data_IF_472460804870
#
_entry.id   IF_472460804870
#
_cell.length_a   1.000
_cell.length_b   1.000
_cell.length_c   1.000
_cell.angle_alpha   90.00
_cell.angle_beta   90.00
_cell.angle_gamma   90.00
#
_symmetry.space_group_name_H-M   'P 1'
#
loop_
_entity.id
_entity.type
_entity.pdbx_description
1 polymer ?
#
# COMPACT_ATOMS: atom_id res chain seq x y z
N UNK A 1 2.50 31.10 11.04
CA UNK A 1 2.67 32.09 10.21
C UNK A 1 4.31 32.31 10.88
N UNK A 2 4.12 32.76 12.00
CA UNK A 2 5.25 32.79 12.35
C UNK A 2 6.65 31.34 12.27
N UNK A 3 6.09 30.21 12.68
CA UNK A 3 6.68 29.06 12.34
C UNK A 3 7.21 29.15 10.82
N UNK A 4 6.39 29.41 9.65
CA UNK A 4 7.13 29.48 8.31
C UNK A 4 7.66 30.45 8.18
N UNK A 5 7.60 31.72 9.13
CA UNK A 5 8.69 33.13 8.86
C UNK A 5 10.21 32.62 9.20
N UNK A 6 10.08 31.77 10.33
CA UNK A 6 11.65 31.38 11.30
C UNK A 6 11.73 29.90 11.71
N UNK A 7 10.91 29.16 11.35
CA UNK A 7 11.31 27.51 10.80
C UNK A 7 11.23 27.28 9.42
N UNK A 8 10.92 28.10 8.38
CA UNK A 8 11.11 27.36 6.72
C UNK A 8 10.00 26.65 7.12
N UNK A 9 9.17 26.30 7.77
CA UNK A 9 7.95 25.35 7.56
C UNK A 9 6.98 25.61 6.53
N UNK A 10 6.69 24.66 5.57
CA UNK A 10 5.59 25.13 4.16
C UNK A 10 4.46 24.84 4.81
N UNK A 11 3.82 26.03 4.46
CA UNK A 11 2.21 26.12 4.39
C UNK A 11 1.72 25.80 3.24
N UNK A 12 0.62 25.03 3.09
CA UNK A 12 -0.64 24.84 2.42
C UNK A 12 -1.96 25.76 2.49
N UNK A 13 -2.15 26.48 1.73
CA UNK A 13 -3.48 27.03 2.42
C UNK A 13 -5.15 26.42 1.44
N UNK A 14 -6.26 26.34 1.89
CA UNK A 14 -7.36 25.63 1.41
C UNK A 14 -8.27 26.43 1.93
N UNK A 15 -9.15 27.39 0.95
CA UNK A 15 -10.41 27.92 1.08
C UNK A 15 -11.44 27.04 0.35
N UNK A 16 -12.34 26.55 1.31
CA UNK A 16 -13.29 25.81 1.48
C UNK A 16 -14.47 26.25 1.75
N UNK A 17 -15.44 27.03 0.45
CA UNK A 17 -16.66 27.76 0.52
C UNK A 17 -16.25 29.20 1.51
N UNK A 18 -15.17 29.57 0.99
CA UNK A 18 -15.09 31.17 1.31
C UNK A 18 -13.95 31.65 0.68
N UNK A 19 -14.53 32.98 0.29
CA UNK A 19 -13.49 33.64 -0.63
C UNK A 19 -11.92 34.68 -0.33
N UNK A 20 -10.98 33.97 0.38
CA UNK A 20 -9.73 34.55 0.18
C UNK A 20 -9.43 36.07 0.65
N UNK A 21 -10.51 37.01 -0.58
CA UNK A 21 -10.52 38.19 -0.40
C UNK A 21 -11.29 38.58 1.26
N UNK A 22 -12.13 37.88 1.57
CA UNK A 22 -13.25 38.49 2.94
C UNK A 22 -12.43 37.59 3.88
N UNK A 23 -11.05 36.93 3.46
CA UNK A 23 -10.40 36.24 4.92
C UNK A 23 -9.38 37.44 5.25
N UNK A 24 -8.93 37.54 3.90
CA UNK A 24 -7.31 38.89 3.91
C UNK A 24 -8.39 40.57 4.16
N UNK A 25 -9.03 40.28 3.71
CA UNK A 25 -9.78 41.83 4.77
C UNK A 25 -10.68 41.69 5.88
N UNK A 26 -11.24 40.62 6.25
CA UNK A 26 -11.51 40.25 7.30
C UNK A 26 -13.03 41.06 7.71
N UNK A 27 -13.73 40.41 5.99
CA UNK A 27 -14.86 41.40 5.56
C UNK A 27 -16.25 40.03 5.40
N UNK A 28 -18.01 40.67 5.14
CA UNK A 28 -18.31 39.33 4.64
C UNK A 28 -18.56 38.89 5.83
N UNK A 29 -19.02 37.56 5.83
CA UNK A 29 -19.60 36.77 7.21
C UNK A 29 -18.08 36.22 8.12
N UNK A 30 -16.93 36.00 6.81
CA UNK A 30 -15.91 35.80 8.05
C UNK A 30 -15.25 36.85 8.95
N UNK A 31 -15.61 38.33 8.12
CA UNK A 31 -14.82 39.79 9.32
C UNK A 31 -16.20 39.61 10.20
N UNK A 32 -17.24 39.33 10.43
CA UNK A 32 -18.36 39.22 11.39
C UNK A 32 -17.76 38.24 12.27
N UNK A 33 -17.72 36.97 11.28
CA UNK A 33 -17.28 35.90 13.03
C UNK A 33 -15.79 36.65 13.79
N UNK A 34 -15.20 36.77 12.85
CA UNK A 34 -13.88 37.81 13.37
C UNK A 34 -13.90 38.54 14.35
N UNK A 35 -15.01 39.83 14.17
CA UNK A 35 -15.12 40.78 15.47
C UNK A 35 -15.68 40.59 16.29
N UNK A 36 -16.72 39.28 16.43
CA UNK A 36 -16.85 38.66 16.98
C UNK A 36 -16.19 38.06 18.60
N UNK A 37 -15.21 37.02 17.62
CA UNK A 37 -13.89 36.57 18.48
C UNK A 37 -13.09 37.55 18.72
N UNK A 38 -12.75 38.80 18.31
CA UNK A 38 -12.45 40.13 18.93
C UNK A 38 -12.76 40.43 20.10
N UNK A 39 -13.69 40.50 20.19
CA UNK A 39 -14.15 41.03 21.56
C UNK A 39 -13.95 40.43 22.90
N UNK A 40 -12.97 41.12 23.70
CA UNK A 40 -12.43 41.14 25.07
C UNK A 40 -11.19 40.61 24.57
N UNK A 41 -10.60 40.59 23.40
CA UNK A 41 -8.92 40.79 23.60
C UNK A 41 -8.17 42.05 23.25
N UNK A 42 -6.81 42.13 23.55
CA UNK A 42 -6.32 42.98 23.48
C UNK A 42 -6.14 43.38 22.04
N UNK A 43 -5.69 44.88 21.56
CA UNK A 43 -5.91 45.34 20.54
C UNK A 43 -4.15 44.35 19.84
N UNK A 44 -2.93 44.30 20.54
CA UNK A 44 -1.96 43.25 20.05
C UNK A 44 -2.25 42.39 19.79
N UNK A 45 -3.45 41.36 20.11
CA UNK A 45 -3.54 40.31 19.82
C UNK A 45 -4.71 40.40 18.38
N UNK A 46 -5.25 41.24 18.10
CA UNK A 46 -6.30 41.72 17.11
C UNK A 46 -5.02 41.76 15.88
N UNK A 47 -4.20 42.54 16.24
CA UNK A 47 -3.16 42.95 15.09
C UNK A 47 -2.12 41.82 14.51
N UNK A 48 -1.95 40.82 15.34
CA UNK A 48 -1.32 39.76 15.28
C UNK A 48 -2.19 38.53 14.55
N UNK A 49 -3.68 38.61 14.92
CA UNK A 49 -4.21 37.75 14.01
C UNK A 49 -4.40 38.73 12.61
N UNK A 50 -4.82 39.64 12.39
CA UNK A 50 -5.00 40.37 11.33
C UNK A 50 -3.65 40.04 10.45
N UNK A 51 -2.56 40.35 10.57
CA UNK A 51 -1.60 40.02 9.95
C UNK A 51 -1.09 38.63 9.47
N UNK A 52 -1.56 37.84 10.34
CA UNK A 52 -1.75 36.08 9.85
C UNK A 52 -2.58 35.48 8.44
N UNK A 53 -3.33 36.53 8.78
CA UNK A 53 -4.39 36.41 8.16
C UNK A 53 -4.54 36.77 6.43
N UNK A 54 -3.64 37.67 6.80
CA UNK A 54 -3.32 38.49 4.90
C UNK A 54 -2.22 37.76 4.76
N UNK A 55 -1.61 37.69 5.91
CA UNK A 55 0.45 36.61 5.50
C UNK A 55 -0.36 34.59 4.70
N UNK A 56 -1.62 34.22 5.49
CA UNK A 56 -2.15 32.99 5.06
C UNK A 56 -2.47 33.32 3.78
N UNK A 57 -3.19 33.92 3.41
CA UNK A 57 -4.26 34.50 1.87
C UNK A 57 -3.00 35.20 1.01
N UNK A 58 -1.91 34.98 1.38
CA UNK A 58 -0.78 35.45 -0.16
C UNK A 58 -0.42 34.55 -0.36
N UNK A 59 -0.77 33.13 0.18
CA UNK A 59 0.23 32.31 -0.18
C UNK A 59 -1.03 31.45 -1.25
N UNK A 60 -0.12 31.16 -2.50
CA UNK A 60 -0.96 30.36 -3.48
C UNK A 60 -1.81 29.22 -2.64
N UNK A 61 -2.91 28.93 -2.97
CA UNK A 61 -3.83 27.93 -2.33
C UNK A 61 -4.65 27.38 -3.10
N UNK A 62 -5.40 26.09 -2.45
CA UNK A 62 -6.80 25.91 -3.21
C UNK A 62 -8.14 26.69 -3.07
N UNK A 63 -8.62 27.17 -3.64
CA UNK A 63 -10.09 27.60 -3.66
C UNK A 63 -11.27 26.64 -4.44
N UNK A 64 -12.25 26.11 -3.01
CA UNK A 64 -13.02 25.38 -3.65
C UNK A 64 -13.73 25.24 -4.56
N UNK A 65 -14.66 26.52 -4.78
CA UNK A 65 -14.64 26.89 -6.16
C UNK A 65 -14.27 27.02 -7.24
N UNK A 66 -13.39 26.54 -7.93
CA UNK A 66 -12.60 26.66 -8.94
C UNK A 66 -12.59 25.08 -9.13
N UNK A 67 -13.13 24.77 -8.55
CA UNK A 67 -13.37 22.74 -8.61
C UNK A 67 -14.91 22.43 -8.56
N UNK A 68 -15.01 21.69 -9.96
CA UNK A 68 -16.42 20.91 -10.39
C UNK A 68 -16.66 19.82 -9.25
N UNK A 69 -15.38 19.01 -8.31
CA UNK A 69 -15.48 18.20 -7.41
C UNK A 69 -14.76 18.00 -6.49
N UNK A 70 -14.87 18.11 -5.44
CA UNK A 70 -14.49 17.78 -3.91
C UNK A 70 -13.46 16.75 -4.24
N UNK A 71 -13.88 15.42 -4.51
CA UNK A 71 -12.79 14.24 -4.40
C UNK A 71 -12.04 14.88 -5.33
N UNK A 72 -11.79 15.73 -6.77
CA UNK A 72 -10.54 15.71 -7.30
C UNK A 72 -9.79 16.74 -6.94
N UNK A 73 -10.39 18.17 -6.03
CA UNK A 73 -9.73 18.92 -5.12
C UNK A 73 -8.26 18.23 -4.17
N UNK A 74 -9.11 17.23 -3.33
CA UNK A 74 -8.24 16.16 -2.28
C UNK A 74 -7.04 15.50 -2.69
N UNK A 75 -7.91 14.86 -4.25
CA UNK A 75 -6.43 13.92 -4.60
C UNK A 75 -5.30 15.01 -5.05
N UNK A 76 -5.41 16.29 -5.73
CA UNK A 76 -4.77 16.53 -5.84
C UNK A 76 -3.69 17.85 -4.64
N UNK A 77 -4.56 17.79 -3.80
CA UNK A 77 -3.87 18.81 -2.17
C UNK A 77 -3.02 17.24 -2.00
N UNK A 78 -3.56 15.97 -2.40
CA UNK A 78 -3.01 14.82 -1.70
C UNK A 78 -1.17 15.15 -2.34
N UNK A 79 -1.58 14.90 -3.71
CA UNK A 79 -0.27 14.56 -4.21
C UNK A 79 0.93 15.60 -4.43
N UNK A 80 0.33 16.74 -4.20
CA UNK A 80 1.17 18.23 -3.52
C UNK A 80 1.76 18.06 -2.28
N UNK A 81 0.91 17.78 -1.03
CA UNK A 81 1.54 17.27 -0.10
C UNK A 81 2.77 16.17 -0.33
N UNK A 82 2.52 15.18 -0.65
CA UNK A 82 3.12 14.15 -1.00
C UNK A 82 4.22 14.55 -1.74
N UNK A 83 4.43 15.53 -2.64
CA UNK A 83 5.95 16.41 -2.95
C UNK A 83 6.61 17.06 -1.89
N UNK A 84 5.60 17.88 -1.53
CA UNK A 84 6.45 18.48 -0.14
C UNK A 84 7.15 17.76 0.66
N UNK A 85 6.27 16.41 1.37
CA UNK A 85 6.76 15.41 2.36
C UNK A 85 8.36 14.58 1.58
N UNK A 86 8.96 15.01 0.33
CA UNK A 86 9.51 14.17 -0.42
C UNK A 86 9.01 12.28 -0.25
N UNK A 87 7.77 12.39 -0.08
CA UNK A 87 7.39 10.73 -0.02
C UNK A 87 7.71 10.09 -1.44
N UNK A 88 9.03 9.89 -2.36
CA UNK A 88 8.89 9.56 -3.11
C UNK A 88 9.15 8.22 -3.28
N UNK A 89 8.72 7.53 -4.55
CA UNK A 89 8.60 6.09 -4.70
C UNK A 89 10.45 5.10 -4.27
N UNK A 90 9.56 4.34 -3.13
CA UNK A 90 10.40 3.76 -2.97
C UNK A 90 11.95 3.58 -3.77
N UNK A 91 13.11 3.98 -3.60
CA UNK A 91 14.35 3.80 -4.65
C UNK A 91 15.22 2.28 -4.07
N UNK A 92 14.85 1.87 -3.27
CA UNK A 92 15.29 0.60 -2.50
C UNK A 92 15.55 -0.50 -3.63
N UNK A 93 15.22 -0.61 -4.35
CA UNK A 93 15.24 -1.29 -6.34
C UNK A 93 15.44 -0.74 -7.50
N UNK A 94 16.15 0.75 -7.48
CA UNK A 94 16.86 1.33 -7.98
C UNK A 94 18.32 0.92 -8.68
N UNK A 95 18.75 0.40 -7.41
CA UNK A 95 20.36 -0.33 -8.04
C UNK A 95 20.09 -1.72 -7.72
N UNK A 96 19.03 -2.42 -8.14
CA UNK A 96 18.76 -3.81 -8.57
C UNK A 96 18.68 -4.20 -9.69
N UNK A 97 19.79 -3.93 -10.69
CA UNK A 97 20.38 -4.03 -11.93
C UNK A 97 19.90 -5.63 -12.42
N UNK A 98 18.90 -5.98 -13.09
CA UNK A 98 18.75 -6.88 -13.89
C UNK A 98 17.48 -7.60 -13.08
N UNK A 99 17.13 -6.98 -12.35
CA UNK A 99 15.37 -7.26 -12.29
C UNK A 99 14.48 -6.81 -13.47
N UNK A 100 14.76 -6.17 -13.73
CA UNK A 100 13.66 -5.80 -15.08
C UNK A 100 13.22 -6.65 -16.21
N UNK A 101 13.95 -7.94 -16.71
CA UNK A 101 13.83 -8.61 -17.20
C UNK A 101 12.66 -9.90 -16.20
N UNK A 102 13.02 -10.06 -15.38
CA UNK A 102 12.29 -10.84 -14.21
C UNK A 102 11.05 -10.27 -14.08
N UNK A 103 10.89 -9.08 -13.70
CA UNK A 103 10.01 -8.28 -13.31
C UNK A 103 8.64 -8.19 -14.87
N UNK A 104 9.33 -8.19 -15.80
CA UNK A 104 8.54 -7.64 -17.22
C UNK A 104 8.30 -9.19 -17.45
N UNK A 105 8.53 -10.43 -17.03
CA UNK A 105 8.32 -11.85 -17.52
C UNK A 105 6.95 -12.01 -16.13
N UNK A 106 7.08 -11.62 -14.87
CA UNK A 106 5.75 -11.36 -14.17
C UNK A 106 4.65 -10.67 -14.20
N UNK A 107 5.13 -9.44 -14.58
CA UNK A 107 3.75 -8.30 -16.00
C UNK A 107 3.59 -9.37 -16.84
N UNK A 108 4.06 -10.18 -17.83
CA UNK A 108 3.89 -10.80 -18.91
C UNK A 108 2.73 -11.34 -18.56
N UNK A 109 3.10 -12.50 -17.62
CA UNK A 109 2.08 -13.41 -16.92
C UNK A 109 0.72 -12.98 -16.00
N UNK A 110 1.29 -12.32 -15.28
CA UNK A 110 0.07 -10.90 -15.13
C UNK A 110 -1.46 -10.36 -16.32
N UNK A 111 -0.55 -9.96 -17.46
CA UNK A 111 -1.42 -9.53 -18.21
C UNK A 111 -2.06 -10.71 -19.56
N UNK A 112 -1.38 -11.78 -19.56
CA UNK A 112 -2.16 -12.98 -20.22
C UNK A 112 -3.44 -13.53 -19.64
N UNK A 113 -3.88 -12.66 -18.70
CA UNK A 113 -4.69 -13.13 -17.90
C UNK A 113 -5.89 -12.25 -18.08
N UNK A 114 -6.96 -12.87 -17.89
CA UNK A 114 -7.78 -11.49 -18.41
C UNK A 114 -7.86 -10.20 -17.01
N UNK A 115 -8.47 -8.94 -18.06
CA UNK A 115 -7.79 -7.80 -16.71
C UNK A 115 -8.98 -8.04 -15.47
N UNK A 116 -10.26 -8.90 -15.94
CA UNK A 116 -10.97 -9.18 -14.49
C UNK A 116 -10.82 -10.37 -13.99
N UNK A 117 -9.95 -11.47 -14.44
CA UNK A 117 -9.95 -12.48 -13.37
C UNK A 117 -9.00 -11.97 -12.62
N UNK A 118 -9.31 -13.05 -11.35
CA UNK A 118 -8.48 -13.09 -10.04
C UNK A 118 -6.92 -13.84 -10.12
N UNK A 119 -6.16 -13.20 -10.03
CA UNK A 119 -4.87 -13.62 -10.57
C UNK A 119 -4.29 -14.52 -9.10
N UNK A 120 -3.92 -15.53 -9.12
CA UNK A 120 -2.75 -15.84 -7.93
C UNK A 120 -1.50 -16.51 -8.60
N UNK A 121 -0.38 -16.29 -7.85
CA UNK A 121 1.00 -16.34 -8.59
C UNK A 121 1.76 -16.97 -7.94
N UNK A 122 2.22 -18.40 -7.76
CA UNK A 122 3.54 -18.29 -7.02
C UNK A 122 5.03 -18.40 -6.98
N UNK A 123 5.80 -18.12 -6.30
CA UNK A 123 6.87 -17.87 -6.88
C UNK A 123 7.78 -18.80 -5.88
N UNK A 124 8.48 -19.95 -6.58
CA UNK A 124 9.27 -20.93 -5.44
C UNK A 124 10.82 -21.22 -5.97
N UNK A 125 11.74 -21.85 -5.21
CA UNK A 125 12.83 -21.50 -5.40
C UNK A 125 13.53 -22.10 -3.90
N UNK A 126 15.06 -22.33 -3.82
CA UNK A 126 15.35 -22.33 -2.34
C UNK A 126 15.91 -20.93 -1.78
N UNK A 127 16.24 -20.95 -0.74
CA UNK A 127 16.69 -19.79 0.02
C UNK A 127 17.74 -19.21 -0.56
N UNK A 128 17.03 -17.71 0.13
CA UNK A 128 18.70 -17.02 -1.05
C UNK A 128 18.75 -16.70 -2.13
N UNK A 129 17.77 -17.43 -2.86
CA UNK A 129 17.45 -16.98 -4.43
C UNK A 129 17.08 -16.07 -4.78
N UNK A 130 16.53 -15.00 -3.73
CA UNK A 130 15.74 -13.26 -4.01
C UNK A 130 14.03 -13.70 -4.27
N UNK A 131 13.60 -14.59 -3.57
CA UNK A 131 12.71 -14.56 -4.06
C UNK A 131 11.63 -13.74 -3.27
N UNK A 132 11.83 -13.10 -2.06
CA UNK A 132 11.38 -12.50 -1.39
C UNK A 132 11.99 -10.63 -1.99
N UNK A 133 12.85 -10.41 -2.50
CA UNK A 133 13.43 -9.21 -2.98
C UNK A 133 12.21 -9.17 -4.34
N UNK A 134 12.06 -10.36 -4.90
CA UNK A 134 11.32 -10.76 -6.42
C UNK A 134 10.07 -10.06 -6.10
N UNK A 135 9.70 -10.76 -5.22
CA UNK A 135 7.93 -10.34 -4.71
C UNK A 135 7.85 -8.42 -4.44
N UNK A 136 8.91 -8.08 -3.06
CA UNK A 136 8.84 -6.92 -3.23
C UNK A 136 8.86 -5.78 -4.03
N UNK A 137 9.85 -6.15 -5.09
CA UNK A 137 9.83 -5.14 -6.24
C UNK A 137 8.18 -4.84 -7.04
N UNK A 138 7.96 -6.30 -7.22
CA UNK A 138 6.92 -6.29 -7.87
C UNK A 138 5.17 -5.72 -7.17
N UNK A 139 5.55 -5.96 -5.74
CA UNK A 139 4.87 -5.21 -4.85
C UNK A 139 4.46 -3.68 -4.68
N UNK A 140 5.93 -3.49 -4.98
CA UNK A 140 6.49 -1.44 -5.16
C UNK A 140 5.71 -0.88 -6.38
N UNK A 141 5.73 -1.74 -7.06
CA UNK A 141 5.83 -1.27 -8.97
C UNK A 141 4.07 -1.26 -9.02
N UNK A 142 3.26 -2.23 -8.67
CA UNK A 142 1.79 -2.54 -8.85
C UNK A 142 1.30 -2.10 -7.50
N UNK A 143 1.18 -1.97 -6.27
CA UNK A 143 0.39 -1.28 -4.96
C UNK A 143 -0.26 -0.46 -5.35
N UNK A 144 0.40 1.00 -6.41
CA UNK A 144 -0.48 2.05 -6.87
C UNK A 144 -1.87 2.16 -7.69
N UNK A 145 -2.14 0.82 -7.66
CA UNK A 145 -3.36 0.45 -9.06
C UNK A 145 -4.36 -0.30 -8.14
N UNK A 146 -4.12 -0.26 -6.78
CA UNK A 146 -5.13 -0.97 -6.29
C UNK A 146 -4.81 -0.24 -4.71
N UNK A 147 -6.26 -0.38 -4.37
CA UNK A 147 -6.86 0.69 -3.44
C UNK A 147 -6.78 -0.49 -1.96
N UNK A 148 -6.72 -1.21 -1.96
CA UNK A 148 -6.56 -2.70 -0.81
C UNK A 148 -4.80 -2.94 -1.12
N UNK A 149 -3.99 -3.21 -1.06
CA UNK A 149 -2.83 -3.44 -0.68
C UNK A 149 -1.91 -3.78 0.55
N UNK A 150 -1.05 -5.18 0.73
CA UNK A 150 -0.60 -5.78 1.78
C UNK A 150 0.62 -6.11 1.26
N UNK A 151 1.91 -6.39 2.25
CA UNK A 151 2.88 -6.90 1.92
C UNK A 151 3.00 -7.71 3.38
N UNK A 152 2.88 -9.48 3.12
CA UNK A 152 2.90 -10.08 4.72
C UNK A 152 4.12 -10.74 4.44
N UNK A 153 5.41 -10.63 5.51
CA UNK A 153 6.29 -11.54 5.69
C UNK A 153 5.74 -12.79 6.62
N UNK A 154 6.31 -13.68 6.54
CA UNK A 154 5.96 -14.93 7.52
C UNK A 154 7.02 -14.62 8.71
N UNK A 155 6.23 -13.86 10.08
CA UNK A 155 6.75 -13.69 10.72
C UNK A 155 7.34 -15.23 11.14
N UNK A 156 8.65 -15.86 11.14
CA UNK A 156 9.03 -17.12 11.24
C UNK A 156 9.05 -17.07 13.02
N UNK A 157 9.38 -15.88 13.72
CA UNK A 157 9.01 -16.26 15.03
C UNK A 157 8.11 -15.68 16.30
N UNK A 158 6.89 -15.00 15.21
CA UNK A 158 5.77 -14.54 16.54
C UNK A 158 4.38 -15.61 17.18
N UNK A 159 4.66 -16.49 16.17
CA UNK A 159 3.71 -17.59 16.71
C UNK A 159 4.37 -19.22 15.52
N UNK A 160 4.70 -19.87 16.77
CA UNK A 160 5.49 -21.25 16.66
C UNK A 160 4.02 -21.45 16.71
N UNK A 161 3.85 -22.66 15.38
CA UNK A 161 2.58 -23.41 16.17
C UNK A 161 2.60 -24.25 17.10
N UNK A 162 1.82 -23.85 18.30
CA UNK A 162 1.51 -24.30 19.75
C UNK A 162 2.18 -25.78 19.74
N UNK A 163 3.48 -26.17 20.58
CA UNK A 163 3.14 -27.50 20.66
C UNK A 163 2.57 -28.29 21.50
N UNK A 164 1.44 -29.44 20.51
CA UNK A 164 1.21 -30.51 21.30
C UNK A 164 -0.11 -30.07 22.04
N UNK A 165 -0.70 -29.10 21.89
CA UNK A 165 -1.44 -28.56 23.09
C UNK A 165 -2.28 -27.31 22.76
N UNK A 166 -1.60 -26.36 21.94
CA UNK A 166 -2.34 -25.26 21.55
C UNK A 166 -3.82 -25.69 20.69
N UNK A 167 -5.50 -24.87 20.95
CA UNK A 167 -5.81 -24.92 19.71
C UNK A 167 -5.36 -24.83 18.45
N UNK A 168 -5.14 -25.82 17.58
CA UNK A 168 -5.08 -25.80 16.37
C UNK A 168 -6.00 -24.29 15.34
N UNK A 169 -7.20 -23.98 16.38
CA UNK A 169 -8.19 -23.37 15.45
C UNK A 169 -7.89 -21.73 15.59
N UNK A 170 -6.30 -21.28 16.41
CA UNK A 170 -6.23 -19.90 16.87
C UNK A 170 -5.26 -19.37 15.78
N UNK A 171 -4.09 -20.32 15.33
CA UNK A 171 -3.37 -20.13 14.50
C UNK A 171 -3.51 -19.52 13.02
N UNK A 172 -4.84 -20.07 12.24
CA UNK A 172 -5.41 -19.82 10.90
C UNK A 172 -6.35 -18.22 11.25
N UNK A 173 -6.48 -17.72 12.64
CA UNK A 173 -7.52 -16.73 12.90
C UNK A 173 -6.78 -15.81 13.05
N UNK A 174 -5.25 -15.91 13.37
CA UNK A 174 -4.14 -14.67 13.97
C UNK A 174 -3.88 -14.18 12.38
N UNK A 175 -3.47 -15.55 11.29
CA UNK A 175 -3.49 -15.17 10.06
C UNK A 175 -4.42 -14.01 9.30
N UNK A 176 -5.41 -14.55 9.70
CA UNK A 176 -6.16 -13.72 9.03
C UNK A 176 -6.42 -12.36 9.73
N UNK A 177 -6.27 -12.13 11.31
CA UNK A 177 -6.87 -10.97 11.71
C UNK A 177 -5.41 -9.80 11.21
N UNK A 178 -3.65 -10.43 11.05
CA UNK A 178 -3.19 -9.69 10.18
C UNK A 178 -3.70 -9.40 9.12
N UNK A 179 -3.90 -10.35 7.93
CA UNK A 179 -4.52 -9.23 6.60
C UNK A 179 -5.44 -8.60 6.53
N UNK A 180 -6.36 -8.74 7.82
CA UNK A 180 -7.82 -7.80 7.47
C UNK A 180 -6.82 -6.76 8.05
N UNK A 181 -5.97 -6.29 9.49
CA UNK A 181 -5.76 -5.47 9.95
C UNK A 181 -4.53 -4.56 9.03
N UNK A 182 -4.02 -5.05 8.18
CA UNK A 182 -3.07 -4.48 7.43
C UNK A 182 -3.65 -4.07 6.05
N UNK A 183 -4.97 -4.61 5.54
CA UNK A 183 -5.48 -4.11 4.47
C UNK A 183 -6.59 -2.89 4.90
N UNK A 184 -7.32 -3.19 5.86
CA UNK A 184 -8.03 -1.97 6.22
C UNK A 184 -7.36 -1.01 7.48
N UNK A 185 -6.66 -1.07 7.75
CA UNK A 185 -5.82 -0.03 9.14
C UNK A 185 -7.09 0.05 9.99
N UNK A 186 -7.37 -1.61 10.49
CA UNK A 186 -8.21 -1.29 11.83
C UNK A 186 -7.44 -2.28 12.94
N UNK A 187 -7.47 -1.82 14.19
CA UNK A 187 -6.76 -2.59 15.13
C UNK A 187 -7.25 -3.67 15.71
N UNK A 188 -9.11 -3.44 15.47
CA UNK A 188 -9.94 -3.95 16.72
C UNK A 188 -11.27 -4.97 16.05
N UNK A 189 -10.47 -5.74 14.99
CA UNK A 189 -11.66 -6.53 14.50
C UNK A 189 -11.56 -8.19 15.37
N UNK A 190 -11.95 -8.61 16.45
CA UNK A 190 -11.48 -9.88 16.62
C UNK A 190 -12.57 -10.71 15.68
N UNK A 191 -11.92 -11.38 14.85
CA UNK A 191 -12.03 -12.52 14.07
C UNK A 191 -12.86 -13.17 14.76
N UNK A 192 -13.91 -14.17 15.15
CA UNK A 192 -14.91 -15.24 15.83
C UNK A 192 -15.13 -16.46 14.86
N UNK A 193 -14.50 -16.27 13.05
CA UNK A 193 -14.65 -17.17 12.72
C UNK A 193 -13.80 -17.16 11.15
N UNK A 194 -12.99 -18.70 10.52
CA UNK A 194 -12.16 -18.19 9.29
C UNK A 194 -13.55 -17.74 7.45
N UNK A 195 -14.66 -17.53 8.36
CA UNK A 195 -15.37 -16.53 7.29
C UNK A 195 -15.19 -14.93 7.04
N UNK A 196 -14.47 -14.49 7.81
CA UNK A 196 -14.52 -12.97 7.95
C UNK A 196 -13.16 -12.42 6.65
N UNK A 197 -12.29 -12.98 6.64
CA UNK A 197 -11.77 -12.90 5.26
C UNK A 197 -12.39 -12.55 4.24
N UNK A 198 -13.08 -14.31 3.77
CA UNK A 198 -13.93 -13.65 2.63
C UNK A 198 -15.24 -12.89 2.20
N UNK A 199 -15.51 -12.88 3.70
CA UNK A 199 -17.05 -11.70 3.78
C UNK A 199 -16.38 -10.30 3.10
N UNK A 200 -15.27 -10.32 3.80
CA UNK A 200 -14.47 -8.45 3.88
C UNK A 200 -13.49 -8.34 1.82
N UNK A 201 -13.36 -9.33 1.75
CA UNK A 201 -12.39 -9.35 0.72
C UNK A 201 -13.01 -9.38 -0.40
N UNK A 202 -14.41 -10.44 0.07
CA UNK A 202 -15.37 -10.08 -1.45
C UNK A 202 -16.16 -9.11 -2.25
N UNK A 203 -15.30 -9.04 -3.59
CA UNK A 203 -15.86 -7.93 -4.49
C UNK A 203 -14.83 -6.72 -4.85
N UNK A 204 -13.62 -7.19 -4.03
CA UNK A 204 -12.89 -5.87 -4.20
C UNK A 204 -11.42 -6.44 -4.23
N UNK A 205 -10.77 -5.53 -5.72
CA UNK A 205 -9.72 -5.62 -5.91
C UNK A 205 -8.47 -5.23 -5.15
N UNK A 206 -7.68 -7.07 -4.99
CA UNK A 206 -7.01 -6.60 -4.10
C UNK A 206 -5.44 -6.73 -4.48
N UNK A 207 -4.58 -6.53 -3.69
CA UNK A 207 -2.87 -6.77 -4.02
C UNK A 207 -2.38 -7.49 -3.03
N UNK A 208 -2.23 -8.71 -2.58
CA UNK A 208 -1.67 -9.55 -1.64
C UNK A 208 -0.24 -10.13 -1.66
N UNK A 209 0.70 -9.73 -1.12
CA UNK A 209 2.22 -10.63 -1.20
C UNK A 209 2.00 -11.47 0.15
N UNK A 210 1.64 -12.73 0.01
CA UNK A 210 2.28 -13.73 1.16
C UNK A 210 3.82 -14.03 1.27
N UNK A 211 4.73 -13.93 1.72
CA UNK A 211 5.95 -13.90 1.55
C UNK A 211 6.40 -14.95 2.63
N UNK A 212 7.23 -15.80 2.25
CA UNK A 212 7.70 -16.88 3.01
C UNK A 212 6.87 -18.30 3.43
N UNK A 213 5.65 -18.44 2.58
CA UNK A 213 5.08 -19.33 3.23
C UNK A 213 5.25 -20.74 3.49
N UNK A 214 5.21 -21.44 4.32
CA UNK A 214 5.99 -23.07 4.84
C UNK A 214 4.47 -23.95 5.38
N UNK A 215 3.58 -23.21 5.19
CA UNK A 215 2.66 -24.67 5.64
C UNK A 215 0.84 -23.78 4.94
N UNK A 216 0.12 -25.15 4.45
CA UNK A 216 -0.87 -25.01 3.53
C UNK A 216 -2.44 -24.44 4.29
N UNK A 217 -1.69 -24.06 5.55
CA UNK A 217 -2.76 -23.92 6.62
C UNK A 217 -2.72 -22.05 6.47
N UNK A 218 -1.88 -21.54 6.44
CA UNK A 218 -1.45 -20.38 6.28
C UNK A 218 -2.00 -19.99 5.12
N UNK A 219 -1.57 -20.36 3.88
CA UNK A 219 -2.39 -19.87 3.01
C UNK A 219 -3.93 -20.21 2.93
N UNK A 220 -4.28 -21.40 3.33
CA UNK A 220 -6.17 -21.56 3.41
C UNK A 220 -6.72 -20.23 4.52
N UNK A 221 -5.77 -20.01 4.94
CA UNK A 221 -6.03 -18.58 6.16
C UNK A 221 -6.38 -17.62 5.65
N UNK A 222 -5.84 -17.59 4.36
CA UNK A 222 -5.54 -15.33 4.25
C UNK A 222 -6.38 -15.96 2.37
N UNK A 223 -6.10 -17.13 1.92
CA UNK A 223 -6.00 -17.08 0.41
C UNK A 223 -6.60 -18.80 -0.55
N UNK A 224 -7.71 -18.92 0.85
CA UNK A 224 -8.35 -20.24 0.37
C UNK A 224 -9.13 -21.01 -1.27
N UNK A 225 -9.77 -19.72 -1.37
CA UNK A 225 -10.38 -19.71 -2.62
C UNK A 225 -10.25 -18.56 -4.07
N UNK A 226 -10.27 -18.76 -4.61
CA UNK A 226 -10.26 -17.38 -5.71
C UNK A 226 -11.58 -16.55 -5.51
N UNK A 227 -12.51 -16.98 -5.05
CA UNK A 227 -13.98 -16.73 -5.19
C UNK A 227 -14.12 -15.52 -3.87
N UNK A 228 -12.98 -15.35 -3.25
CA UNK A 228 -12.67 -14.69 -1.61
C UNK A 228 -12.53 -13.20 -2.41
N UNK A 229 -11.97 -12.99 -3.38
CA UNK A 229 -11.44 -11.67 -4.47
C UNK A 229 -12.21 -11.39 -4.87
N UNK A 230 -12.21 -9.55 -5.40
CA UNK A 230 -12.83 -8.50 -6.97
C UNK A 230 -12.16 -9.32 -7.53
N UNK A 231 -12.59 -8.77 -8.99
CA UNK A 231 -12.03 -8.77 -10.37
C UNK A 231 -10.77 -7.75 -10.65
N UNK A 232 -9.88 -8.70 -11.17
CA UNK A 232 -8.54 -8.04 -11.38
C UNK A 232 -7.24 -7.98 -9.54
N UNK A 233 -7.99 -8.71 -9.28
CA UNK A 233 -6.99 -9.12 -7.86
C UNK A 233 -5.80 -9.52 -8.17
N UNK A 234 -4.68 -9.07 -7.00
CA UNK A 234 -3.37 -10.13 -7.56
C UNK A 234 -2.74 -10.81 -6.09
N UNK A 235 -2.70 -11.82 -6.01
CA UNK A 235 -1.96 -12.45 -4.73
C UNK A 235 -0.57 -13.17 -5.48
N UNK A 236 0.03 -12.85 -4.77
CA UNK A 236 1.49 -13.29 -4.87
C UNK A 236 1.88 -13.90 -3.82
N UNK A 237 2.62 -15.55 -3.28
CA UNK A 237 2.63 -16.17 -2.64
C UNK A 237 4.28 -16.60 -3.03
N UNK A 238 5.10 -16.26 -2.37
CA UNK A 238 6.53 -17.06 -2.17
C UNK A 238 6.92 -18.40 -1.36
N UNK A 239 7.57 -19.51 -2.07
CA UNK A 239 7.61 -20.24 -0.56
C UNK A 239 8.83 -21.23 -1.13
N UNK A 240 9.67 -22.34 -0.70
CA UNK A 240 10.55 -23.17 -0.93
C UNK A 240 9.64 -24.48 -1.23
N UNK A 241 8.52 -24.52 -0.77
CA UNK A 241 8.00 -25.70 -0.77
C UNK A 241 6.85 -25.80 -1.99
N UNK A 242 7.06 -25.80 -3.42
CA UNK A 242 6.24 -26.27 -4.45
C UNK A 242 4.99 -27.17 -4.12
N UNK A 243 4.87 -28.03 -3.07
CA UNK A 243 4.26 -29.19 -2.98
C UNK A 243 2.76 -27.83 -2.01
N UNK A 244 3.26 -26.99 -1.71
CA UNK A 244 1.97 -26.05 -0.69
C UNK A 244 1.09 -25.82 -1.84
N UNK A 245 2.29 -24.80 -2.97
CA UNK A 245 1.40 -24.16 -4.65
C UNK A 245 0.81 -25.54 -4.94
N UNK A 246 0.76 -26.51 -5.23
CA UNK A 246 0.07 -27.25 -6.00
C UNK A 246 -0.94 -28.09 -5.13
N UNK A 247 -0.93 -28.05 -3.92
CA UNK A 247 -2.19 -28.65 -2.85
C UNK A 247 -3.07 -27.25 -2.87
N UNK A 248 -2.58 -26.10 -3.37
CA UNK A 248 -3.65 -25.66 -3.75
C UNK A 248 -4.38 -25.12 -4.83
N UNK A 249 -3.48 -25.57 -5.69
CA UNK A 249 -4.17 -25.18 -7.03
C UNK A 249 -3.55 -24.46 -7.65
N UNK A 250 -2.26 -23.80 -7.41
CA UNK A 250 -2.05 -22.68 -7.75
C UNK A 250 -1.16 -23.24 -9.38
N UNK A 251 -1.66 -22.53 -10.29
CA UNK A 251 -1.29 -22.88 -11.53
C UNK A 251 -0.31 -21.89 -12.28
N UNK A 252 -0.36 -21.33 -11.75
CA UNK A 252 1.08 -20.24 -12.28
C UNK A 252 2.23 -20.20 -11.16
N UNK A 253 3.26 -20.88 -12.14
CA UNK A 253 4.38 -21.16 -10.63
C UNK A 253 5.60 -20.46 -11.51
N UNK A 254 6.24 -19.92 -10.76
CA UNK A 254 7.82 -19.33 -11.67
C UNK A 254 8.94 -19.99 -10.62
N UNK A 255 9.43 -20.24 -11.42
CA UNK A 255 10.86 -20.81 -10.66
C UNK A 255 11.77 -19.84 -10.21
N UNK A 256 11.94 -19.27 -9.14
CA UNK A 256 13.21 -18.03 -8.68
C UNK A 256 14.45 -18.61 -9.42
N UNK A 257 14.90 -19.76 -9.31
CA UNK A 257 16.17 -20.54 -9.80
C UNK A 257 15.96 -19.82 -11.83
N UNK A 258 14.96 -20.02 -12.09
CA UNK A 258 15.07 -19.69 -13.94
C UNK A 258 15.36 -17.95 -13.89
N UNK A 259 14.18 -17.48 -13.20
CA UNK A 259 14.74 -16.13 -12.73
C UNK A 259 15.92 -15.53 -12.94
N UNK A 260 16.81 -16.39 -11.72
CA UNK A 260 18.13 -16.12 -11.20
C UNK A 260 18.84 -16.11 -12.48
N UNK A 261 19.28 -17.54 -12.92
CA UNK A 261 19.92 -17.81 -14.55
C UNK A 261 19.54 -17.32 -15.70
N UNK A 262 18.30 -16.97 -16.15
CA UNK A 262 18.26 -15.56 -17.25
C UNK A 262 18.72 -14.70 -16.61
N UNK A 263 19.07 -13.85 -15.58
CA UNK A 263 19.48 -12.84 -15.06
C UNK A 263 21.07 -13.26 -15.02
N UNK A 264 21.71 -13.97 -14.27
CA UNK A 264 22.99 -14.22 -13.96
C UNK A 264 23.84 -14.57 -15.27
N UNK A 265 22.75 -15.20 -16.52
CA UNK A 265 23.56 -15.77 -17.69
C UNK A 265 23.34 -15.63 -19.21
N UNK A 266 21.79 -15.05 -18.86
CA UNK A 266 20.77 -14.85 -19.87
C UNK A 266 20.33 -16.19 -20.59
N UNK A 267 20.43 -17.25 -19.70
CA UNK A 267 19.34 -18.70 -20.47
C UNK A 267 18.75 -18.85 -19.65
N UNK A 268 17.78 -19.45 -19.56
CA UNK A 268 16.74 -20.44 -18.45
C UNK A 268 17.04 -21.46 -17.29
N UNK A 269 18.42 -21.83 -17.78
CA UNK A 269 19.05 -22.80 -17.31
C UNK A 269 20.27 -23.22 -17.35
N UNK A 270 21.37 -23.89 -16.73
CA UNK A 270 22.59 -23.86 -16.66
C UNK A 270 22.57 -25.55 -17.33
N UNK A 271 22.78 -25.40 -18.62
CA UNK A 271 23.00 -27.05 -19.11
C UNK A 271 24.40 -27.15 -18.14
N UNK A 272 25.32 -27.79 -17.40
CA UNK A 272 26.40 -28.54 -16.90
C UNK A 272 26.72 -28.90 -17.86
N UNK A 273 27.64 -28.62 -18.92
CA UNK A 273 28.78 -28.92 -19.52
C UNK A 273 29.26 -30.08 -18.52
N UNK A 274 29.19 -31.09 -18.48
CA UNK A 274 29.80 -32.14 -17.55
C UNK A 274 31.26 -32.67 -18.60
N UNK A 275 32.44 -31.26 -18.30
CA UNK A 275 33.51 -31.51 -18.45
C UNK A 275 33.80 -33.08 -18.02
N UNK A 276 34.58 -33.72 -19.29
CA UNK A 276 35.05 -35.42 -18.77
C UNK A 276 36.37 -35.39 -18.58
#
# INVERSE_FOLDING_TARGET
>A
MKCREREQQTVISIFYGVDPSDVRKQTGAFGEAFNNTCVGRTEGVKEAWKKALKAVTSIAGYHSHNWDNEAKMIDEVAVDVMKVLGLTPSKDFDDFVGMEARIKELKSLLSLQLDDDVKIIGIVGPAGIGKTSTARVLYNQLSRDFEFNTFIEDIRGSNEMPSLGGSHHKYPLDWQNELLSRLFNQTDNKIGHLGVAEQRLRGKKVLIVLDEMDCLLKIEAVAKKVDWFGPGSVIIITTEDRNLLKAQGIKYEVEAFQIFCQYAFGQKSISLIVAD
#
